data_IF_787341108408
#
_entry.id   IF_787341108408
#
_cell.length_a   1.000
_cell.length_b   1.000
_cell.length_c   1.000
_cell.angle_alpha   90.00
_cell.angle_beta   90.00
_cell.angle_gamma   90.00
#
_symmetry.space_group_name_H-M   'P 1'
#
loop_
_entity.id
_entity.type
_entity.pdbx_description
1 polymer ?
#
# COMPACT_ATOMS: atom_id res chain seq x y z
N UNK A 1 23.52 14.21 -24.13
CA UNK A 1 22.57 13.72 -24.68
C UNK A 1 21.04 13.50 -23.90
N UNK A 2 21.17 12.64 -22.71
CA UNK A 2 20.18 12.58 -22.14
C UNK A 2 19.68 13.65 -21.37
N UNK A 3 20.75 14.68 -20.59
CA UNK A 3 20.15 15.47 -19.95
C UNK A 3 19.53 16.78 -21.46
N UNK A 4 20.22 16.83 -22.18
CA UNK A 4 19.58 17.50 -23.02
C UNK A 4 18.57 17.45 -23.61
N UNK A 5 18.22 16.28 -24.20
CA UNK A 5 17.07 15.56 -24.54
C UNK A 5 15.81 15.68 -23.34
N UNK A 6 15.86 15.64 -22.36
CA UNK A 6 15.03 15.82 -20.81
C UNK A 6 14.62 17.40 -20.68
N UNK A 7 16.24 18.25 -20.48
CA UNK A 7 15.75 19.94 -20.16
C UNK A 7 14.50 20.65 -20.41
N UNK A 8 14.20 20.27 -21.95
CA UNK A 8 12.94 20.96 -22.39
C UNK A 8 11.70 20.83 -22.04
N UNK A 9 11.79 19.19 -21.68
CA UNK A 9 10.31 19.23 -20.54
C UNK A 9 10.40 19.43 -18.91
N UNK A 10 11.40 20.00 -18.60
CA UNK A 10 11.67 20.40 -17.08
C UNK A 10 10.46 20.97 -16.51
N UNK A 11 10.12 21.93 -17.34
CA UNK A 11 8.96 23.20 -16.94
C UNK A 11 7.73 22.62 -16.25
N UNK A 12 7.22 21.71 -17.73
CA UNK A 12 6.14 21.16 -17.85
C UNK A 12 5.98 19.84 -16.67
N UNK A 13 7.27 19.25 -16.51
CA UNK A 13 7.49 17.96 -15.55
C UNK A 13 7.27 18.43 -14.19
N UNK A 14 7.58 19.52 -13.76
CA UNK A 14 7.22 20.43 -12.43
C UNK A 14 5.87 20.68 -12.38
N UNK A 15 5.20 21.33 -13.25
CA UNK A 15 3.72 21.73 -13.12
C UNK A 15 3.12 20.44 -12.93
N UNK A 16 3.24 19.52 -13.58
CA UNK A 16 2.69 17.97 -13.53
C UNK A 16 2.61 17.90 -12.26
N UNK A 17 4.23 17.62 -11.59
CA UNK A 17 4.59 17.11 -10.23
C UNK A 17 3.58 18.24 -9.27
N UNK A 18 3.76 19.35 -9.11
CA UNK A 18 2.74 20.08 -8.47
C UNK A 18 1.46 19.65 -8.53
N UNK A 19 0.61 19.73 -9.87
CA UNK A 19 -0.43 19.44 -9.65
C UNK A 19 -1.04 17.65 -9.10
N UNK A 20 -0.08 16.81 -9.23
CA UNK A 20 0.20 15.26 -8.52
C UNK A 20 0.06 15.44 -7.06
N UNK A 21 1.14 16.62 -6.53
CA UNK A 21 1.32 16.83 -4.77
C UNK A 21 0.05 17.42 -4.69
N UNK A 22 -0.51 18.29 -5.19
CA UNK A 22 -1.86 18.77 -4.57
C UNK A 22 -3.05 18.15 -4.72
N UNK A 23 -3.21 16.95 -5.21
CA UNK A 23 -3.83 15.48 -5.10
C UNK A 23 -3.94 15.08 -4.17
N UNK A 24 -2.51 14.21 -4.09
CA UNK A 24 -1.86 13.20 -3.57
C UNK A 24 -1.91 13.37 -2.18
N UNK A 25 -1.50 14.93 -1.73
CA UNK A 25 -0.90 15.39 -0.50
C UNK A 25 -1.62 15.84 0.76
N UNK A 26 -3.10 15.71 0.44
CA UNK A 26 -4.42 15.76 1.29
C UNK A 26 -5.20 14.58 1.54
N UNK A 27 -4.62 13.55 0.64
CA UNK A 27 -5.58 12.45 0.39
C UNK A 27 -5.84 11.57 1.71
N UNK A 28 -7.13 11.61 2.06
CA UNK A 28 -7.25 10.70 3.30
C UNK A 28 -7.98 9.65 2.92
N UNK A 29 -7.97 7.87 2.83
CA UNK A 29 -6.54 7.55 3.52
C UNK A 29 -5.25 7.30 2.94
N UNK A 30 -4.22 7.61 3.71
CA UNK A 30 -2.91 7.70 3.18
C UNK A 30 -2.58 6.56 2.19
N UNK A 31 -3.50 5.26 2.53
CA UNK A 31 -3.79 3.92 1.27
C UNK A 31 -3.67 4.51 -0.27
N UNK A 32 -4.47 5.83 -0.07
CA UNK A 32 -5.14 5.91 -1.66
C UNK A 32 -4.02 6.79 -2.90
N UNK A 33 -3.15 7.35 -1.77
CA UNK A 33 -2.01 7.83 -2.21
C UNK A 33 -1.10 7.55 -3.51
N UNK A 34 -0.53 6.01 -3.37
CA UNK A 34 -0.25 5.41 -4.18
C UNK A 34 -1.11 5.19 -5.17
N UNK A 35 -2.58 4.96 -5.70
CA UNK A 35 -2.84 5.15 -6.61
C UNK A 35 -3.51 5.83 -7.33
N UNK A 36 -3.58 7.37 -6.47
CA UNK A 36 -3.61 8.64 -6.95
C UNK A 36 -1.94 9.02 -7.78
N UNK A 37 -1.04 8.75 -7.32
CA UNK A 37 0.11 8.75 -8.01
C UNK A 37 0.52 7.76 -9.29
N UNK A 38 -0.10 6.54 -9.47
CA UNK A 38 -0.18 5.69 -10.41
C UNK A 38 -1.29 6.37 -11.70
N UNK A 39 -2.29 6.98 -11.35
CA UNK A 39 -3.33 7.50 -12.01
C UNK A 39 -2.40 8.81 -13.19
N UNK A 40 -1.12 9.56 -12.30
CA UNK A 40 -0.61 10.64 -13.09
C UNK A 40 0.37 10.00 -13.91
N UNK A 41 1.23 9.11 -13.48
CA UNK A 41 2.50 8.21 -14.16
C UNK A 41 1.56 7.51 -15.14
N UNK A 42 0.19 6.79 -15.21
CA UNK A 42 -0.14 6.41 -16.24
C UNK A 42 -0.56 7.66 -17.36
N UNK A 43 -1.34 8.90 -16.89
CA UNK A 43 -1.43 9.35 -17.99
C UNK A 43 -0.38 10.76 -18.52
N UNK A 44 1.06 10.57 -17.51
CA UNK A 44 1.93 11.48 -18.09
C UNK A 44 2.69 10.36 -19.55
N UNK A 45 2.51 9.16 -19.02
CA UNK A 45 2.90 7.94 -20.22
C UNK A 45 2.18 7.70 -21.36
N UNK A 46 0.81 8.06 -21.08
CA UNK A 46 -0.12 8.03 -22.15
C UNK A 46 -0.19 9.53 -23.29
N UNK A 47 0.00 10.57 -22.40
CA UNK A 47 0.26 12.01 -23.05
C UNK A 47 1.63 12.34 -24.23
N UNK A 48 2.69 11.73 -23.04
CA UNK A 48 3.89 12.28 -23.67
C UNK A 48 5.54 11.22 -23.54
N UNK A 49 4.40 10.26 -23.75
CA UNK A 49 5.29 9.15 -23.89
C UNK A 49 6.89 8.69 -22.56
N UNK A 50 7.42 8.16 -22.99
CA UNK A 50 8.56 7.47 -21.80
C UNK A 50 9.09 8.69 -21.56
N UNK A 51 9.67 9.58 -22.56
CA UNK A 51 9.93 10.82 -21.97
C UNK A 51 9.90 12.04 -21.10
N UNK A 52 8.57 12.11 -21.17
CA UNK A 52 7.67 12.63 -20.39
C UNK A 52 7.91 12.06 -18.90
N UNK A 53 7.52 10.85 -18.87
CA UNK A 53 7.56 9.93 -17.88
C UNK A 53 8.79 9.94 -17.43
N UNK A 54 9.89 10.58 -17.63
CA UNK A 54 11.14 10.36 -17.02
C UNK A 54 11.65 11.81 -16.65
N UNK A 55 10.86 12.38 -17.21
CA UNK A 55 11.08 14.34 -17.05
C UNK A 55 10.32 14.03 -15.92
N UNK A 56 9.07 13.27 -15.73
CA UNK A 56 7.80 13.56 -14.56
C UNK A 56 8.73 12.88 -13.32
N UNK A 57 9.63 11.73 -13.24
CA UNK A 57 9.84 11.25 -12.28
C UNK A 57 11.10 12.15 -11.96
N UNK A 58 11.93 12.50 -12.94
CA UNK A 58 13.27 13.77 -12.10
C UNK A 58 12.84 14.34 -11.44
N UNK A 59 11.57 15.17 -11.88
CA UNK A 59 10.91 16.10 -11.16
C UNK A 59 10.26 16.16 -9.78
N UNK A 60 9.37 14.69 -9.65
CA UNK A 60 9.18 13.90 -8.18
C UNK A 60 10.37 14.10 -7.43
N UNK A 61 11.69 13.13 -8.44
CA UNK A 61 12.79 12.78 -6.97
C UNK A 61 13.87 14.11 -6.71
N UNK A 62 13.60 15.31 -7.44
CA UNK A 62 14.07 16.89 -7.08
C UNK A 62 13.06 17.03 -5.72
N UNK A 63 11.91 16.79 -6.23
CA UNK A 63 10.66 17.77 -5.23
C UNK A 63 11.03 16.45 -3.61
N UNK A 64 11.28 15.45 -3.42
CA UNK A 64 11.71 13.95 -2.49
C UNK A 64 13.05 15.05 -1.85
N UNK A 65 13.56 14.92 -2.80
CA UNK A 65 15.10 15.15 -2.38
C UNK A 65 14.83 17.09 -1.52
N UNK A 66 14.24 17.54 -2.17
CA UNK A 66 13.95 19.23 -1.63
C UNK A 66 13.39 19.01 0.04
N UNK A 67 12.15 18.57 -0.01
CA UNK A 67 11.39 17.74 1.32
C UNK A 67 12.09 17.38 2.13
N UNK A 68 12.96 15.86 2.28
CA UNK A 68 13.95 15.59 3.00
C UNK A 68 14.72 16.57 3.39
N UNK A 69 15.37 17.21 2.72
CA UNK A 69 16.23 18.40 3.11
C UNK A 69 15.71 19.52 3.93
N UNK A 70 14.22 19.81 4.07
CA UNK A 70 13.55 20.93 4.51
C UNK A 70 13.27 20.63 5.69
N UNK A 71 13.15 19.05 5.87
CA UNK A 71 12.27 18.31 6.84
C UNK A 71 13.63 18.04 8.32
N UNK A 72 14.74 17.84 7.60
CA UNK A 72 16.38 17.68 8.23
C UNK A 72 16.42 19.15 9.01
N UNK A 73 16.85 20.22 7.93
CA UNK A 73 16.61 21.64 8.15
C UNK A 73 15.57 21.99 9.27
N UNK A 74 14.39 21.60 9.54
CA UNK A 74 13.66 21.85 10.31
C UNK A 74 13.26 21.07 12.00
N UNK A 75 14.41 20.14 11.68
CA UNK A 75 14.26 19.01 12.66
C UNK A 75 15.67 19.08 13.19
N UNK A 76 16.62 19.61 13.00
CA UNK A 76 17.70 20.15 13.62
C UNK A 76 18.54 19.03 13.26
N UNK A 77 18.21 18.28 12.25
CA UNK A 77 18.63 16.54 11.93
C UNK A 77 19.00 16.69 10.85
N UNK A 78 20.48 15.78 10.50
CA UNK A 78 20.95 15.59 9.14
C UNK A 78 20.39 14.85 8.23
N UNK A 79 20.53 14.88 6.80
CA UNK A 79 19.51 14.09 5.84
C UNK A 79 19.55 12.26 6.19
N UNK A 80 20.96 11.66 6.60
CA UNK A 80 20.50 10.60 7.31
C UNK A 80 20.13 9.96 8.16
N UNK A 81 20.24 10.51 9.25
CA UNK A 81 18.78 10.51 10.53
C UNK A 81 17.68 10.64 9.92
N UNK A 82 17.49 11.39 9.35
CA UNK A 82 15.10 11.80 8.65
C UNK A 82 15.46 10.33 7.88
N UNK A 83 16.51 10.11 7.09
CA UNK A 83 16.17 8.45 6.44
C UNK A 83 16.10 7.57 6.85
N UNK A 84 17.21 7.44 8.42
CA UNK A 84 17.47 5.85 8.89
C UNK A 84 16.20 6.35 9.58
N UNK A 85 15.21 7.04 9.68
CA UNK A 85 13.87 7.08 10.72
C UNK A 85 12.96 6.52 9.40
N UNK A 86 13.21 7.02 8.79
CA UNK A 86 11.54 6.05 8.02
C UNK A 86 12.32 4.93 7.29
N UNK A 87 13.17 4.46 7.30
CA UNK A 87 13.74 2.70 7.10
C UNK A 87 13.35 2.28 8.19
N UNK A 88 13.33 3.08 9.43
CA UNK A 88 12.38 2.02 11.07
C UNK A 88 11.39 1.82 10.61
N UNK A 89 10.70 2.95 10.42
CA UNK A 89 9.43 3.53 10.56
C UNK A 89 8.73 2.06 9.05
N UNK A 90 9.79 1.94 8.54
CA UNK A 90 8.92 0.80 6.74
C UNK A 90 9.15 -0.81 7.58
N UNK A 91 10.11 -0.60 8.67
CA UNK A 91 10.46 -2.07 9.16
C UNK A 91 9.41 -2.40 10.27
N UNK A 92 8.83 -1.79 11.16
CA UNK A 92 8.24 -1.58 12.17
C UNK A 92 6.63 -1.76 11.80
N UNK A 93 6.25 -1.28 10.47
CA UNK A 93 4.92 -1.55 9.90
C UNK A 93 5.23 -2.76 9.26
N UNK A 94 6.29 -2.81 8.87
CA UNK A 94 6.05 -4.44 8.20
C UNK A 94 6.18 -5.62 9.08
N UNK A 95 6.89 -5.41 10.51
CA UNK A 95 6.57 -6.41 11.73
C UNK A 95 5.10 -6.59 11.40
N UNK A 96 4.51 -5.05 12.24
CA UNK A 96 2.75 -5.45 12.73
C UNK A 96 2.19 -5.99 11.44
N UNK A 97 2.24 -5.43 10.82
CA UNK A 97 1.78 -6.88 9.53
C UNK A 97 1.75 -8.11 9.37
N UNK A 98 3.21 -8.66 9.49
CA UNK A 98 3.65 -9.93 10.28
C UNK A 98 2.91 -10.53 10.74
N UNK A 99 2.82 -9.77 12.29
CA UNK A 99 1.94 -10.07 13.65
C UNK A 99 0.89 -10.43 13.19
N UNK A 100 0.20 -9.63 12.88
CA UNK A 100 -1.59 -9.39 12.52
C UNK A 100 -1.64 -10.90 11.58
N UNK A 101 -0.87 -11.06 10.85
CA UNK A 101 -1.18 -12.13 10.17
C UNK A 101 -1.07 -13.61 10.54
N UNK A 102 0.00 -13.53 11.38
CA UNK A 102 -0.01 -14.73 12.00
C UNK A 102 -0.81 -14.79 13.29
N UNK A 103 -1.73 -13.70 13.87
CA UNK A 103 -2.34 -13.90 14.58
C UNK A 103 -4.13 -14.51 14.37
N UNK A 104 -4.39 -13.93 12.89
CA UNK A 104 -5.53 -14.46 12.35
C UNK A 104 -5.31 -15.82 11.70
N UNK A 105 -3.94 -16.23 11.41
CA UNK A 105 -3.99 -18.08 11.62
C UNK A 105 -3.77 -19.10 12.74
N UNK A 106 -3.51 -18.23 13.43
CA UNK A 106 -3.74 -18.93 14.77
C UNK A 106 -4.63 -19.16 15.43
N UNK A 107 -6.23 -18.19 15.21
CA UNK A 107 -7.08 -18.11 15.20
C UNK A 107 -8.10 -19.21 14.79
N UNK A 108 -7.52 -20.10 13.68
CA UNK A 108 -8.38 -21.04 13.11
C UNK A 108 -8.47 -22.49 14.11
N UNK A 109 -8.92 -22.78 14.82
CA UNK A 109 -8.59 -23.85 15.63
C UNK A 109 -9.73 -25.19 14.63
N UNK A 110 -9.19 -26.17 13.96
CA UNK A 110 -9.63 -27.51 13.49
C UNK A 110 -10.81 -27.66 13.47
N UNK A 111 -11.82 -27.27 12.98
CA UNK A 111 -13.16 -28.13 12.93
C UNK A 111 -12.79 -29.64 12.39
N UNK A 112 -12.35 -30.47 13.41
CA UNK A 112 -12.28 -31.57 12.87
C UNK A 112 -11.82 -33.16 13.54
N UNK A 113 -12.33 -33.13 14.94
CA UNK A 113 -12.12 -34.30 15.76
C UNK A 113 -13.35 -34.09 16.75
N UNK A 114 -14.63 -34.90 16.88
CA UNK A 114 -15.20 -35.53 17.69
C UNK A 114 -16.08 -36.73 16.54
N UNK A 115 -15.40 -37.78 16.69
CA UNK A 115 -15.57 -39.22 17.34
C UNK A 115 -17.23 -39.71 17.17
N UNK A 116 -17.39 -41.48 16.84
CA UNK A 116 -18.66 -41.46 16.61
C UNK A 116 -18.96 -42.57 18.25
N UNK A 117 -20.19 -42.98 17.79
CA UNK A 117 -20.82 -44.20 18.53
C UNK A 117 -21.46 -43.75 19.96
N UNK A 118 -22.88 -44.38 20.44
CA UNK A 118 -23.30 -45.49 20.71
C UNK A 118 -25.01 -44.87 20.76
N UNK A 119 -25.43 -46.05 20.35
CA UNK A 119 -26.45 -46.58 20.90
C UNK A 119 -27.93 -45.98 21.57
N UNK A 120 -29.19 -46.17 19.96
CA UNK A 120 -30.68 -46.07 21.09
C UNK A 120 -30.83 -47.44 20.88
N UNK A 121 -31.65 -48.31 21.68
CA UNK A 121 -32.65 -49.33 21.69
C UNK A 121 -33.67 -48.99 22.14
N UNK A 122 -34.50 -49.30 20.85
CA UNK A 122 -35.73 -49.99 21.27
C UNK A 122 -37.32 -49.07 22.40
N UNK A 123 -38.33 -49.28 22.13
CA UNK A 123 -39.60 -48.79 22.65
C UNK A 123 -40.63 -48.61 21.99
N UNK A 124 -40.87 -50.06 21.36
CA UNK A 124 -42.26 -49.91 20.65
C UNK A 124 -43.97 -49.28 20.87
N UNK A 125 -44.43 -49.08 19.99
CA UNK A 125 -45.95 -50.16 20.79
C UNK A 125 -46.97 -50.50 19.53
N UNK A 126 -47.67 -51.18 18.88
CA UNK A 126 -48.01 -52.24 17.91
C UNK A 126 -49.42 -51.62 18.01
N UNK A 127 -49.78 -52.34 16.53
CA UNK A 127 -51.07 -52.13 16.51
C UNK A 127 -52.31 -51.13 16.29
N UNK A 128 -53.16 -51.10 14.97
CA UNK A 128 -54.37 -52.06 14.09
C UNK A 128 -55.14 -50.69 14.49
N UNK A 129 -56.73 -50.82 13.64
CA UNK A 129 -56.56 -52.17 12.28
C UNK A 129 -57.86 -50.80 11.48
N UNK A 130 -57.94 -51.12 10.24
CA UNK A 130 -58.80 -51.20 9.69
C UNK A 130 -59.98 -49.86 9.75
N UNK A 131 -60.77 -49.72 8.08
CA UNK A 131 -61.26 -50.14 7.68
C UNK A 131 -61.03 -48.86 6.23
#
# INVERSE_FOLDING_TARGET
MERERLLPLREEATRTTIGMLRHSAPAEPPDLVPYLNLAYLLGVRHQRGDDGLMAFALSLSNWATAAIKDVAAQTGRTVQEVLDQYETELMEARMAQEAEAAADSAAEPGAGAAEADAGKPDGGKPDGVEE
#
